data_IF_845824462360
#
_entry.id   IF_845824462360
#
_cell.length_a   1.000
_cell.length_b   1.000
_cell.length_c   1.000
_cell.angle_alpha   90.00
_cell.angle_beta   90.00
_cell.angle_gamma   90.00
#
_symmetry.space_group_name_H-M   'P 1'
#
loop_
_entity.id
_entity.type
_entity.pdbx_description
1 polymer ?
#
# COMPACT_ATOMS: atom_id res chain seq x y z
N UNK A 1 23.18 14.12 29.50
CA UNK A 1 23.57 15.31 28.38
C UNK A 1 22.86 14.07 27.50
N UNK A 2 21.57 14.24 26.52
CA UNK A 2 21.37 13.17 25.66
C UNK A 2 22.10 13.74 24.43
N UNK A 3 22.40 13.96 23.43
CA UNK A 3 23.09 14.33 22.06
C UNK A 3 22.04 14.61 21.13
N UNK A 4 21.93 15.93 21.08
CA UNK A 4 20.50 15.88 20.17
C UNK A 4 21.06 15.11 18.89
N UNK A 5 22.52 14.62 18.01
CA UNK A 5 22.73 14.17 17.10
C UNK A 5 22.06 12.56 17.57
N UNK A 6 21.95 11.65 18.51
CA UNK A 6 21.33 10.62 18.47
C UNK A 6 20.18 10.76 18.28
N UNK A 7 19.27 11.63 18.88
CA UNK A 7 17.82 11.79 19.06
C UNK A 7 17.42 11.58 17.40
N UNK A 8 17.85 12.17 16.90
CA UNK A 8 17.78 12.71 15.41
C UNK A 8 17.71 12.05 14.53
N UNK A 9 19.31 10.63 15.14
CA UNK A 9 19.23 9.65 14.29
C UNK A 9 18.08 8.41 14.48
N UNK A 10 18.05 8.42 15.98
CA UNK A 10 16.79 7.42 16.28
C UNK A 10 15.20 7.51 15.91
N UNK A 11 15.23 9.13 15.46
CA UNK A 11 14.03 9.44 14.76
C UNK A 11 13.90 9.32 13.32
N UNK A 12 15.24 9.46 12.57
CA UNK A 12 15.61 8.91 10.99
C UNK A 12 15.07 7.45 10.86
N UNK A 13 15.99 6.71 11.93
CA UNK A 13 15.77 5.39 11.60
C UNK A 13 14.32 4.71 11.80
N UNK A 14 13.78 5.22 12.90
CA UNK A 14 12.26 4.73 13.11
C UNK A 14 11.07 5.25 11.91
N UNK A 15 11.64 6.46 11.80
CA UNK A 15 10.44 7.01 10.20
C UNK A 15 10.80 6.50 9.13
N UNK A 16 12.02 5.91 8.91
CA UNK A 16 12.45 5.19 7.96
C UNK A 16 11.77 3.42 7.72
N UNK A 17 11.71 2.96 8.95
CA UNK A 17 11.88 1.18 9.52
C UNK A 17 9.72 1.42 8.82
N UNK A 18 9.15 2.63 9.18
CA UNK A 18 7.45 2.81 9.27
C UNK A 18 7.47 3.36 7.66
N UNK A 19 8.06 3.95 6.84
CA UNK A 19 7.83 3.91 5.56
C UNK A 19 8.18 2.83 4.80
N UNK A 20 8.91 1.97 5.06
CA UNK A 20 9.55 0.76 4.55
C UNK A 20 8.06 -0.24 5.14
N UNK A 21 7.98 -0.22 6.03
CA UNK A 21 6.96 -1.43 6.45
C UNK A 21 5.25 -1.31 5.70
N UNK A 22 5.80 0.35 5.82
CA UNK A 22 3.55 0.37 5.63
C UNK A 22 3.86 0.81 3.95
N UNK A 23 4.92 1.20 3.47
CA UNK A 23 5.15 1.22 1.89
C UNK A 23 4.02 0.02 1.02
N UNK A 24 4.29 -0.88 1.21
CA UNK A 24 3.72 -2.59 0.78
C UNK A 24 2.24 -2.43 1.12
N UNK A 25 1.93 -2.19 2.72
CA UNK A 25 0.17 -2.46 2.51
C UNK A 25 -0.25 -0.95 1.44
N UNK A 26 0.11 0.22 1.75
CA UNK A 26 -0.43 1.03 0.80
C UNK A 26 -0.69 0.66 -0.84
N UNK A 27 0.58 0.13 -1.22
CA UNK A 27 1.05 -0.22 -2.63
C UNK A 27 -1.02 -1.50 -2.78
N UNK A 28 -0.77 -1.89 -1.97
CA UNK A 28 -1.82 -3.09 -2.59
C UNK A 28 -3.23 -2.27 -1.99
N UNK A 29 -3.27 -1.26 -1.08
CA UNK A 29 -4.47 -0.61 -0.90
C UNK A 29 -4.55 0.24 -2.30
N UNK A 30 -3.53 0.89 -2.78
CA UNK A 30 -4.05 1.40 -3.92
C UNK A 30 -3.92 0.79 -4.83
N UNK A 31 -3.95 -0.09 -5.35
CA UNK A 31 -4.12 -1.23 -6.83
C UNK A 31 -5.30 -1.77 -6.34
N UNK A 32 -6.06 -2.27 -5.17
CA UNK A 32 -7.57 -2.52 -4.73
C UNK A 32 -8.38 -1.58 -5.25
N UNK A 33 -8.10 0.14 -4.69
CA UNK A 33 -8.91 1.31 -5.15
C UNK A 33 -9.09 1.22 -6.35
N UNK A 34 -7.78 1.33 -6.97
CA UNK A 34 -8.10 1.82 -8.87
C UNK A 34 -8.70 0.65 -9.10
N UNK A 35 -8.41 -1.16 -8.94
CA UNK A 35 -9.55 -1.99 -9.00
C UNK A 35 -11.08 -1.58 -8.99
N UNK A 36 -11.28 -1.40 -7.97
CA UNK A 36 -12.92 -0.81 -7.27
C UNK A 36 -13.21 0.28 -8.13
N UNK A 37 -12.20 1.18 -8.41
CA UNK A 37 -12.74 3.16 -9.62
C UNK A 37 -13.09 1.98 -11.15
N UNK A 38 -12.03 1.30 -11.66
CA UNK A 38 -12.24 0.62 -13.06
C UNK A 38 -13.36 -0.07 -12.88
N UNK A 39 -14.09 -0.59 -12.01
CA UNK A 39 -15.08 -1.17 -11.49
C UNK A 39 -16.28 -0.77 -12.03
N UNK A 40 -16.40 0.65 -10.96
CA UNK A 40 -17.39 1.56 -10.89
C UNK A 40 -18.07 2.14 -12.06
N UNK A 41 -16.58 2.72 -13.05
CA UNK A 41 -16.45 3.31 -14.28
C UNK A 41 -16.79 2.46 -15.02
N UNK A 42 -16.79 0.79 -15.19
CA UNK A 42 -17.32 0.11 -15.94
C UNK A 42 -18.64 0.05 -16.04
N UNK A 43 -19.24 -0.30 -15.08
CA UNK A 43 -20.64 -0.28 -14.86
C UNK A 43 -21.37 0.73 -14.79
N UNK A 44 -20.73 2.22 -15.28
CA UNK A 44 -21.29 3.29 -15.29
C UNK A 44 -21.64 3.41 -16.98
N UNK A 45 -20.58 2.93 -17.50
CA UNK A 45 -20.42 2.90 -18.91
C UNK A 45 -21.23 1.71 -19.50
N UNK A 46 -21.73 0.49 -18.52
CA UNK A 46 -22.77 -0.24 -19.33
C UNK A 46 -23.85 0.50 -19.44
N UNK A 47 -24.20 1.28 -18.00
CA UNK A 47 -25.87 1.84 -17.59
C UNK A 47 -25.87 2.85 -18.67
N UNK A 48 -24.63 3.82 -19.14
CA UNK A 48 -24.74 4.49 -20.18
C UNK A 48 -25.28 3.92 -21.70
N UNK A 49 -24.73 2.97 -21.93
CA UNK A 49 -24.69 2.24 -23.49
C UNK A 49 -26.38 1.52 -23.43
N UNK A 50 -26.95 0.77 -22.26
CA UNK A 50 -28.23 0.18 -21.67
C UNK A 50 -29.31 1.14 -21.74
N UNK A 51 -29.14 2.48 -21.60
CA UNK A 51 -30.47 3.11 -21.73
C UNK A 51 -30.66 3.02 -23.20
N UNK A 52 -32.22 2.78 -23.44
CA UNK A 52 -33.06 2.58 -24.91
C UNK A 52 -33.05 4.27 -25.45
N UNK A 53 -32.37 3.84 -26.74
CA UNK A 53 -32.00 5.34 -27.38
C UNK A 53 -33.56 5.79 -28.38
N UNK A 54 -34.43 6.26 -27.56
CA UNK A 54 -35.14 7.09 -27.73
C UNK A 54 -35.13 8.53 -28.06
N UNK A 55 -33.54 9.16 -27.89
CA UNK A 55 -33.02 10.33 -27.74
C UNK A 55 -32.58 10.93 -29.10
N UNK A 56 -33.02 12.47 -29.03
CA UNK A 56 -32.28 13.06 -30.60
C UNK A 56 -30.64 12.85 -30.73
N UNK A 57 -30.24 13.30 -31.76
CA UNK A 57 -28.83 13.27 -32.25
C UNK A 57 -27.75 13.65 -31.38
N UNK A 58 -28.45 15.03 -30.72
CA UNK A 58 -27.66 15.95 -30.18
C UNK A 58 -27.21 14.60 -29.10
N UNK A 59 -28.36 14.43 -28.02
CA UNK A 59 -27.85 13.18 -26.99
C UNK A 59 -27.19 12.39 -27.09
N UNK A 60 -27.29 12.02 -28.15
CA UNK A 60 -26.45 10.77 -28.99
C UNK A 60 -25.11 10.57 -28.36
N UNK A 61 -25.05 11.96 -29.14
CA UNK A 61 -23.23 12.48 -29.21
C UNK A 61 -22.98 13.07 -28.11
N UNK A 62 -23.73 13.93 -26.94
CA UNK A 62 -23.01 13.50 -25.33
C UNK A 62 -23.07 12.57 -24.83
N UNK A 63 -23.57 11.29 -24.83
CA UNK A 63 -23.66 10.04 -24.35
C UNK A 63 -22.35 9.53 -24.70
N UNK A 64 -21.94 9.19 -26.19
CA UNK A 64 -20.67 9.16 -26.66
C UNK A 64 -19.80 9.53 -26.27
N UNK A 65 -19.30 11.02 -26.15
CA UNK A 65 -18.62 12.08 -25.23
C UNK A 65 -17.78 11.17 -23.74
N UNK A 66 -19.25 10.90 -23.05
CA UNK A 66 -19.01 10.86 -21.33
C UNK A 66 -18.75 9.20 -21.82
N UNK A 67 -19.26 8.23 -22.65
CA UNK A 67 -17.95 7.10 -22.72
C UNK A 67 -16.78 7.21 -23.06
N UNK A 68 -16.31 8.28 -24.14
CA UNK A 68 -15.02 8.51 -24.19
C UNK A 68 -14.45 8.48 -23.02
N UNK A 69 -14.91 9.76 -22.95
CA UNK A 69 -14.09 10.49 -21.39
C UNK A 69 -13.95 9.02 -20.24
N UNK A 70 -15.28 8.26 -20.20
CA UNK A 70 -15.15 7.38 -18.75
C UNK A 70 -13.44 6.18 -19.44
N UNK A 71 -13.93 5.93 -20.89
CA UNK A 71 -12.29 5.13 -21.50
C UNK A 71 -11.12 6.10 -21.32
N UNK A 72 -10.88 7.08 -21.35
CA UNK A 72 -9.78 8.01 -21.28
C UNK A 72 -9.46 7.53 -19.72
N UNK A 73 -10.82 7.81 -18.41
CA UNK A 73 -10.32 7.46 -17.01
C UNK A 73 -9.86 6.03 -16.36
N UNK A 74 -10.59 5.35 -17.17
CA UNK A 74 -9.88 3.67 -17.18
C UNK A 74 -8.46 3.04 -17.49
N UNK A 75 -8.09 3.93 -19.03
CA UNK A 75 -6.90 3.97 -19.71
C UNK A 75 -5.59 4.45 -18.69
N UNK A 76 -6.04 5.25 -18.18
CA UNK A 76 -5.23 6.29 -17.47
C UNK A 76 -4.85 5.37 -15.98
N UNK A 77 -5.87 4.82 -15.30
CA UNK A 77 -6.16 4.12 -14.39
C UNK A 77 -5.21 2.78 -14.33
N UNK A 78 -5.29 2.37 -15.87
CA UNK A 78 -5.06 0.81 -16.05
C UNK A 78 -3.39 1.64 -16.15
N UNK A 79 -3.03 2.52 -17.16
CA UNK A 79 -1.61 3.13 -16.94
C UNK A 79 -0.90 3.05 -15.44
N UNK A 80 -1.67 3.82 -14.29
CA UNK A 80 -1.02 4.09 -13.14
C UNK A 80 -0.49 2.86 -12.58
N UNK A 81 1.15 2.90 -12.52
CA UNK A 81 1.65 1.78 -11.87
C UNK A 81 1.96 2.00 -10.38
N UNK A 82 1.17 1.23 -9.46
CA UNK A 82 1.49 2.10 -8.01
C UNK A 82 2.19 1.77 -7.27
N UNK A 83 3.95 0.80 -7.61
CA UNK A 83 4.77 0.47 -7.21
C UNK A 83 5.77 1.99 -6.80
N UNK A 84 5.61 2.63 -8.44
CA UNK A 84 6.22 4.06 -8.86
C UNK A 84 6.06 5.08 -8.25
N UNK A 85 4.69 5.28 -7.46
CA UNK A 85 4.32 6.72 -6.68
C UNK A 85 5.41 6.93 -5.65
N UNK A 86 5.54 8.16 -5.55
CA UNK A 86 6.48 8.94 -5.19
C UNK A 86 5.82 8.98 -3.49
N UNK A 87 4.71 9.39 -3.55
CA UNK A 87 3.83 9.53 -3.07
C UNK A 87 3.77 8.51 -1.17
N UNK A 88 3.97 7.26 -1.43
CA UNK A 88 4.45 6.37 -0.97
C UNK A 88 5.70 5.76 -0.34
N UNK A 89 6.60 6.81 -0.49
CA UNK A 89 7.68 6.90 0.41
C UNK A 89 7.95 8.10 1.26
N UNK A 90 6.02 8.27 1.81
CA UNK A 90 5.69 9.53 2.62
C UNK A 90 5.07 8.68 3.89
N UNK A 91 5.30 9.48 5.19
CA UNK A 91 4.38 8.96 6.21
C UNK A 91 3.13 10.26 6.36
N UNK A 92 1.82 9.61 6.96
CA UNK A 92 0.83 11.08 6.79
C UNK A 92 1.72 12.24 7.76
N UNK A 93 0.88 13.26 7.40
CA UNK A 93 1.55 14.44 7.87
C UNK A 93 1.05 13.86 9.65
N UNK A 94 0.01 13.71 10.33
CA UNK A 94 -0.30 13.35 11.55
C UNK A 94 0.29 12.68 12.00
N UNK A 95 1.00 11.22 11.53
CA UNK A 95 1.69 10.78 12.21
C UNK A 95 3.05 10.86 12.42
N UNK A 96 3.51 11.90 11.28
CA UNK A 96 5.01 12.73 11.37
C UNK A 96 4.75 13.89 12.47
N UNK A 97 3.73 14.15 12.75
CA UNK A 97 3.80 15.39 13.96
C UNK A 97 3.98 14.67 15.46
N UNK A 98 3.31 13.70 15.14
CA UNK A 98 2.87 12.84 16.81
C UNK A 98 4.29 12.51 17.38
N UNK A 99 5.01 11.98 15.98
CA UNK A 99 6.47 11.35 16.29
C UNK A 99 6.96 12.19 17.50
N UNK A 100 6.94 13.70 15.81
CA UNK A 100 7.51 14.67 16.08
C UNK A 100 7.72 15.46 17.86
N UNK A 101 6.14 15.42 18.29
CA UNK A 101 5.95 15.88 19.72
C UNK A 101 6.43 15.18 20.55
N UNK A 102 6.12 13.20 20.26
CA UNK A 102 6.72 12.58 21.10
C UNK A 102 8.53 13.23 21.68
N UNK A 103 9.30 13.52 20.55
CA UNK A 103 10.23 13.55 20.32
C UNK A 103 10.86 14.75 20.56
N UNK A 104 9.94 15.99 21.10
CA UNK A 104 10.35 17.25 21.66
C UNK A 104 9.87 16.85 23.02
N UNK A 105 9.04 15.99 22.94
CA UNK A 105 8.92 15.99 24.91
C UNK A 105 9.52 15.32 25.25
N UNK A 106 10.87 14.44 24.94
CA UNK A 106 11.65 13.65 25.51
C UNK A 106 12.79 14.82 25.63
N UNK A 107 13.12 15.82 25.16
CA UNK A 107 14.02 16.69 25.40
C UNK A 107 14.32 17.75 26.34
N UNK A 108 11.95 17.52 26.72
CA UNK A 108 11.60 18.65 27.73
C UNK A 108 12.22 17.58 29.40
N UNK A 109 12.62 16.33 29.30
CA UNK A 109 12.89 15.98 30.32
C UNK A 109 14.34 15.84 31.37
N UNK A 110 14.23 16.53 32.30
CA UNK A 110 15.25 16.34 33.44
C UNK A 110 16.37 14.88 33.43
N UNK A 111 15.34 13.92 33.24
CA UNK A 111 16.00 13.04 33.73
C UNK A 111 16.35 12.04 32.83
N UNK A 112 17.92 11.90 32.36
CA UNK A 112 18.77 11.07 31.78
C UNK A 112 18.14 9.15 31.63
N UNK A 113 17.97 8.78 32.73
CA UNK A 113 17.32 7.46 32.12
C UNK A 113 16.09 7.37 31.51
N UNK A 114 14.95 8.18 31.72
CA UNK A 114 13.87 7.94 31.60
C UNK A 114 13.98 8.59 29.87
N UNK A 115 14.96 9.36 29.60
CA UNK A 115 15.30 9.79 28.27
C UNK A 115 16.14 8.58 27.16
N UNK A 116 16.64 7.67 28.11
CA UNK A 116 17.67 6.50 27.48
C UNK A 116 16.49 5.43 27.44
N UNK A 117 15.78 5.47 28.14
CA UNK A 117 14.66 4.39 27.93
C UNK A 117 13.51 4.33 27.08
N UNK A 118 13.55 5.64 26.96
CA UNK A 118 12.22 6.23 25.62
C UNK A 118 13.18 5.83 24.40
N UNK A 119 14.16 6.28 24.35
CA UNK A 119 15.17 6.46 23.27
C UNK A 119 15.24 5.19 22.30
N UNK A 120 15.61 3.97 23.43
CA UNK A 120 15.75 2.55 23.45
C UNK A 120 14.50 2.06 22.94
N UNK A 121 13.46 2.27 23.71
CA UNK A 121 11.93 1.35 23.23
C UNK A 121 11.89 2.37 21.37
N UNK A 122 12.45 3.33 21.27
CA UNK A 122 11.82 3.90 19.28
C UNK A 122 13.35 2.75 18.87
N UNK A 123 14.28 2.47 19.39
CA UNK A 123 15.47 1.89 19.01
C UNK A 123 13.97 0.31 18.33
N UNK A 124 14.05 -0.52 19.97
CA UNK A 124 13.22 -1.46 19.76
C UNK A 124 12.21 -1.71 18.65
N UNK A 125 11.45 -0.56 18.61
CA UNK A 125 10.05 -0.57 17.54
C UNK A 125 10.55 -0.11 16.22
N UNK A 126 11.92 0.01 16.27
CA UNK A 126 12.38 0.05 14.76
C UNK A 126 13.11 -1.17 13.96
N UNK A 127 13.58 -1.72 15.29
CA UNK A 127 14.01 -3.04 14.67
C UNK A 127 13.22 -3.96 14.53
N UNK A 128 11.72 -3.85 15.61
CA UNK A 128 11.21 -5.13 15.47
C UNK A 128 10.11 -5.25 14.22
N UNK A 129 9.91 -3.51 13.80
CA UNK A 129 9.16 -3.50 12.17
C UNK A 129 10.29 -3.84 10.96
N UNK A 130 11.48 -3.76 11.28
CA UNK A 130 12.49 -4.49 9.93
C UNK A 130 12.45 -6.06 10.34
N UNK A 131 12.37 -6.54 11.38
CA UNK A 131 11.97 -8.01 11.99
C UNK A 131 10.89 -8.78 11.43
N UNK A 132 9.73 -7.51 11.40
CA UNK A 132 8.43 -8.04 10.74
C UNK A 132 8.60 -8.21 9.23
N UNK A 133 9.06 -6.94 8.56
CA UNK A 133 9.20 -6.91 7.44
C UNK A 133 10.13 -8.21 6.48
N UNK A 134 10.78 -8.66 7.51
CA UNK A 134 11.51 -9.56 6.92
C UNK A 134 11.24 -11.11 6.81
N UNK A 135 10.30 -11.10 8.25
CA UNK A 135 9.62 -12.41 8.47
C UNK A 135 8.17 -12.45 7.64
N UNK A 136 7.44 -11.40 7.05
CA UNK A 136 6.94 -11.58 5.81
C UNK A 136 6.78 -12.31 4.66
N UNK A 137 8.57 -11.10 4.27
CA UNK A 137 9.32 -11.34 3.17
C UNK A 137 9.61 -12.97 2.57
N UNK A 138 10.13 -13.93 4.48
CA UNK A 138 9.97 -14.88 4.38
C UNK A 138 9.01 -16.06 4.20
N UNK A 139 7.85 -15.62 4.82
CA UNK A 139 6.82 -16.30 4.90
C UNK A 139 6.03 -16.15 3.56
N UNK A 140 6.63 -15.11 2.39
CA UNK A 140 6.29 -15.25 1.10
C UNK A 140 6.72 -16.07 0.17
N UNK A 141 8.11 -16.38 0.39
CA UNK A 141 9.01 -17.00 -0.47
C UNK A 141 8.73 -18.13 -0.12
N UNK A 142 8.59 -18.98 1.62
CA UNK A 142 8.48 -20.17 1.69
C UNK A 142 7.06 -21.12 1.80
N UNK A 143 5.85 -20.17 2.55
CA UNK A 143 4.51 -20.25 2.67
C UNK A 143 3.82 -20.00 1.29
N UNK A 144 4.20 -20.02 -0.02
CA UNK A 144 3.17 -19.58 -0.95
C UNK A 144 1.58 -19.64 -0.40
N UNK A 145 1.16 -20.64 0.20
CA UNK A 145 0.07 -21.86 0.36
C UNK A 145 -0.97 -20.70 0.93
N UNK A 146 -0.95 -19.72 1.66
CA UNK A 146 -2.11 -19.31 2.26
C UNK A 146 -2.39 -17.50 2.06
N UNK A 147 -1.82 -16.72 1.20
CA UNK A 147 -1.81 -15.85 1.01
C UNK A 147 -1.09 -15.45 -0.39
N UNK A 148 -2.08 -15.56 -1.43
CA UNK A 148 -2.19 -15.32 -2.92
C UNK A 148 -2.13 -15.61 -4.19
N UNK A 149 -2.42 -17.40 -3.87
CA UNK A 149 -1.80 -18.48 -5.25
C UNK A 149 -3.32 -18.48 -5.36
N UNK A 150 -3.78 -18.59 -6.52
CA UNK A 150 -4.99 -18.94 -6.98
C UNK A 150 -4.99 -20.66 -6.52
N UNK A 151 -6.64 -20.85 -6.45
CA UNK A 151 -6.90 -22.59 -6.14
C UNK A 151 -5.75 -23.31 -7.26
N UNK A 152 -5.70 -22.77 -8.41
CA UNK A 152 -4.94 -23.62 -9.81
C UNK A 152 -4.03 -23.94 -9.42
N UNK A 153 -3.31 -22.79 -8.98
CA UNK A 153 -1.58 -22.80 -8.57
C UNK A 153 -0.95 -23.55 -7.88
N UNK A 154 -1.84 -23.48 -6.60
CA UNK A 154 -1.78 -24.44 -5.44
C UNK A 154 -1.63 -26.21 -5.61
N UNK A 155 -3.08 -26.51 -6.66
CA UNK A 155 -2.75 -27.53 -7.42
C UNK A 155 -2.05 -27.96 -8.28
N UNK A 156 -1.25 -27.14 -8.84
CA UNK A 156 -0.38 -28.00 -9.61
C UNK A 156 0.98 -27.75 -9.18
N UNK A 157 1.11 -26.69 -8.60
CA UNK A 157 2.39 -26.94 -7.08
C UNK A 157 2.16 -28.08 -6.41
N UNK A 158 0.92 -28.79 -5.42
CA UNK A 158 0.93 -29.31 -4.74
C UNK A 158 1.19 -30.77 -5.70
N UNK A 159 0.44 -30.96 -7.33
CA UNK A 159 0.65 -32.02 -7.94
C UNK A 159 2.27 -32.25 -8.63
N UNK A 160 2.99 -31.07 -8.79
CA UNK A 160 4.23 -31.45 -9.23
C UNK A 160 5.55 -32.02 -7.86
N UNK A 161 5.01 -31.82 -6.89
CA UNK A 161 5.66 -31.99 -5.74
C UNK A 161 5.34 -33.43 -5.07
N UNK A 162 4.45 -33.69 -6.06
CA UNK A 162 3.83 -35.79 -5.26
C UNK A 162 4.32 -36.23 -6.93
N UNK A 163 4.61 -35.75 -7.83
CA UNK A 163 5.20 -36.46 -9.18
C UNK A 163 3.96 -36.19 -9.70
N UNK A 164 2.74 -36.04 -9.91
CA UNK A 164 1.38 -35.77 -10.63
C UNK A 164 1.79 -34.26 -11.39
N UNK A 165 1.45 -34.88 -13.28
CA UNK A 165 1.15 -33.68 -13.67
C UNK A 165 -0.11 -33.33 -13.88
N UNK A 166 -0.73 -31.52 -13.88
CA UNK A 166 -1.88 -31.66 -14.02
C UNK A 166 -2.35 -31.16 -15.19
N UNK A 167 -2.81 -31.68 -15.96
CA UNK A 167 -3.84 -30.51 -17.31
C UNK A 167 -4.31 -29.64 -17.29
N UNK A 168 -4.01 -28.53 -18.33
CA UNK A 168 -4.46 -26.71 -18.14
C UNK A 168 -6.08 -27.36 -18.14
#
# INVERSE_FOLDING_TARGET
MVNQQNLLQVYKQLIKAIVKNDRRSKIIQRANEISKEISLLSYQKINLLRQPSNEDTKAKLSKLRSVQEIDSKINKLKAEDPKCDKNMLYISNSMKTDIREDMKAILIKENDRQINRKLNNFIDIAAFLNNQREYDELIERYNLGSRGLTQDEVVKRTANKVGLDVPL
#
